data_IF_751705963770
#
_entry.id   IF_751705963770
#
_cell.length_a   1.000
_cell.length_b   1.000
_cell.length_c   1.000
_cell.angle_alpha   90.00
_cell.angle_beta   90.00
_cell.angle_gamma   90.00
#
_symmetry.space_group_name_H-M   'P 1'
#
loop_
_entity.id
_entity.type
_entity.pdbx_description
1 polymer ?
#
# COMPACT_ATOMS: atom_id res chain seq x y z
N UNK A 1 8.02 -28.30 -6.61
CA UNK A 1 7.58 -27.30 -6.59
C UNK A 1 7.19 -26.90 -5.17
N UNK A 2 7.35 -25.94 -4.52
CA UNK A 2 7.42 -25.36 -2.90
C UNK A 2 6.05 -25.28 -2.57
N UNK A 3 5.20 -26.16 -1.62
CA UNK A 3 3.28 -26.40 -1.26
C UNK A 3 3.09 -24.80 -1.50
N UNK A 4 3.84 -24.13 -0.82
CA UNK A 4 3.06 -21.83 -1.03
C UNK A 4 3.32 -21.55 -2.29
N UNK A 5 4.55 -22.28 -3.25
CA UNK A 5 4.39 -21.43 -4.66
C UNK A 5 3.35 -22.06 -5.35
N UNK A 6 2.69 -23.35 -5.32
CA UNK A 6 1.56 -24.22 -5.61
C UNK A 6 0.41 -23.51 -5.36
N UNK A 7 0.04 -23.28 -3.96
CA UNK A 7 -0.91 -22.39 -3.90
C UNK A 7 -0.88 -21.15 -4.01
N UNK A 8 -0.14 -20.28 -4.68
CA UNK A 8 0.03 -18.85 -4.83
C UNK A 8 -0.42 -19.01 -6.13
N UNK A 9 -0.02 -19.67 -7.22
CA UNK A 9 -0.17 -20.21 -8.23
C UNK A 9 -1.70 -20.42 -8.02
N UNK A 10 -2.61 -21.22 -7.50
CA UNK A 10 -3.68 -21.96 -7.46
C UNK A 10 -4.53 -20.32 -7.63
N UNK A 11 -4.39 -19.84 -6.67
CA UNK A 11 -5.13 -18.80 -5.77
C UNK A 11 -4.96 -17.47 -7.15
N UNK A 12 -3.78 -17.29 -8.16
CA UNK A 12 -3.79 -16.34 -9.05
C UNK A 12 -5.01 -16.98 -10.24
N UNK A 13 -4.84 -18.90 -10.06
CA UNK A 13 -5.76 -19.02 -11.82
C UNK A 13 -7.34 -18.87 -10.96
N UNK A 14 -7.57 -18.97 -9.64
CA UNK A 14 -9.31 -18.92 -8.86
C UNK A 14 -9.36 -17.21 -9.07
N UNK A 15 -8.62 -16.43 -8.83
CA UNK A 15 -8.81 -15.01 -8.36
C UNK A 15 -8.62 -14.05 -9.61
N UNK A 16 -8.08 -14.63 -11.18
CA UNK A 16 -7.18 -13.78 -11.55
C UNK A 16 -7.89 -12.31 -12.17
N UNK A 17 -9.38 -12.95 -12.35
CA UNK A 17 -10.29 -11.58 -12.97
C UNK A 17 -10.24 -10.56 -11.93
N UNK A 18 -10.83 -11.05 -10.53
CA UNK A 18 -10.54 -9.94 -9.53
C UNK A 18 -9.51 -9.43 -9.47
N UNK A 19 -8.22 -10.07 -9.54
CA UNK A 19 -7.09 -9.28 -9.26
C UNK A 19 -6.90 -8.08 -10.74
N UNK A 20 -7.16 -8.50 -11.69
CA UNK A 20 -7.05 -7.95 -12.77
C UNK A 20 -7.88 -6.36 -12.87
N UNK A 21 -9.28 -6.68 -12.32
CA UNK A 21 -10.14 -5.81 -12.14
C UNK A 21 -9.85 -4.63 -10.98
N UNK A 22 -8.73 -5.09 -10.38
CA UNK A 22 -8.16 -4.49 -8.98
C UNK A 22 -7.33 -3.38 -9.65
N UNK A 23 -6.29 -4.21 -10.48
CA UNK A 23 -4.95 -3.57 -10.69
C UNK A 23 -5.72 -2.85 -11.82
N UNK A 24 -6.50 -2.59 -12.61
CA UNK A 24 -7.13 -2.03 -13.28
C UNK A 24 -7.61 -0.46 -12.83
N UNK A 25 -8.91 -0.74 -11.66
CA UNK A 25 -9.25 -0.10 -11.04
C UNK A 25 -7.91 1.00 -9.91
N UNK A 26 -6.40 0.52 -9.56
CA UNK A 26 -5.30 1.36 -9.42
C UNK A 26 -5.29 1.92 -10.40
N UNK A 27 -4.40 1.56 -11.96
CA UNK A 27 -4.50 2.54 -12.72
C UNK A 27 -5.63 3.79 -13.30
N UNK A 28 -6.77 3.45 -13.11
CA UNK A 28 -7.70 4.41 -13.44
C UNK A 28 -7.62 5.43 -12.31
N UNK A 29 -6.91 5.37 -11.04
CA UNK A 29 -6.99 6.12 -10.27
C UNK A 29 -6.50 7.85 -10.39
N UNK A 30 -5.52 7.98 -11.16
CA UNK A 30 -4.72 9.13 -11.46
C UNK A 30 -5.87 9.86 -11.79
N UNK A 31 -6.94 9.40 -12.94
CA UNK A 31 -7.92 9.97 -13.85
C UNK A 31 -9.16 10.26 -12.65
N UNK A 32 -9.30 9.86 -11.49
CA UNK A 32 -10.16 10.42 -10.54
C UNK A 32 -9.82 12.06 -9.86
N UNK A 33 -10.73 12.39 -8.58
CA UNK A 33 -10.53 13.65 -7.79
C UNK A 33 -9.34 13.79 -7.54
N UNK A 34 -8.88 14.63 -7.30
CA UNK A 34 -7.75 15.10 -6.46
C UNK A 34 -7.95 14.45 -5.05
N UNK A 35 -9.23 14.70 -4.38
CA UNK A 35 -9.70 14.06 -3.19
C UNK A 35 -9.57 12.89 -3.34
N UNK A 36 -10.12 11.82 -4.60
CA UNK A 36 -9.56 10.20 -4.22
C UNK A 36 -8.18 10.01 -4.46
N UNK A 37 -7.86 10.57 -5.26
CA UNK A 37 -6.00 10.62 -4.81
C UNK A 37 -5.42 10.62 -3.52
N UNK A 38 -5.88 11.44 -2.99
CA UNK A 38 -5.39 12.09 -1.66
C UNK A 38 -6.22 11.05 -0.45
N UNK A 39 -7.40 10.67 -1.06
CA UNK A 39 -7.77 9.10 -0.03
C UNK A 39 -7.12 8.25 0.28
N UNK A 40 -6.34 7.87 -0.83
CA UNK A 40 -5.30 6.45 -1.15
C UNK A 40 -4.45 7.14 -0.74
N UNK A 41 -3.90 8.11 -0.90
CA UNK A 41 -2.57 8.53 0.31
C UNK A 41 -2.45 8.44 1.56
N UNK A 42 -4.39 8.86 2.30
CA UNK A 42 -4.24 8.87 3.56
C UNK A 42 -4.86 7.49 4.30
N UNK A 43 -4.83 7.12 3.54
CA UNK A 43 -5.45 5.11 3.42
C UNK A 43 -4.26 4.74 3.85
N UNK A 44 -2.94 4.61 2.87
CA UNK A 44 -1.50 4.13 3.00
C UNK A 44 -1.12 5.10 4.05
N UNK A 45 -1.31 6.08 4.60
CA UNK A 45 -0.63 6.37 6.23
C UNK A 45 -1.75 6.15 6.99
N UNK A 46 -2.65 6.23 6.78
CA UNK A 46 -3.27 4.86 8.42
C UNK A 46 -3.04 3.67 8.32
N UNK A 47 -2.39 2.94 7.47
CA UNK A 47 -1.57 1.15 7.89
C UNK A 47 -0.92 0.75 8.59
N UNK A 48 0.09 1.47 8.87
CA UNK A 48 1.22 1.10 9.64
C UNK A 48 0.55 0.72 11.05
N UNK A 49 0.62 -0.47 11.36
CA UNK A 49 0.41 -1.47 12.61
C UNK A 49 -1.39 -1.26 12.66
N UNK A 50 -1.70 -1.15 11.56
CA UNK A 50 -3.30 -1.02 11.43
C UNK A 50 -3.97 -1.63 10.32
N UNK A 51 -5.22 -2.39 10.73
CA UNK A 51 -6.07 -3.61 9.89
C UNK A 51 -6.37 -2.77 8.82
N UNK A 52 -6.04 -3.04 7.49
CA UNK A 52 -6.01 -2.63 6.33
C UNK A 52 -7.86 -1.68 6.24
N UNK A 53 -8.78 -2.49 6.50
CA UNK A 53 -10.69 -2.55 6.39
C UNK A 53 -10.60 -1.37 7.82
N UNK A 54 -9.57 -1.35 8.51
CA UNK A 54 -10.49 0.06 9.76
C UNK A 54 -9.47 1.19 9.26
N UNK A 55 -8.45 1.07 8.45
CA UNK A 55 -7.93 2.36 7.89
C UNK A 55 -8.76 2.62 6.93
N UNK A 56 -9.40 1.90 6.14
CA UNK A 56 -10.45 1.85 5.04
C UNK A 56 -11.75 3.12 5.19
N UNK A 57 -12.10 1.97 6.35
CA UNK A 57 -13.83 2.71 7.20
C UNK A 57 -13.21 3.88 7.50
N UNK A 58 -12.00 3.91 8.17
CA UNK A 58 -11.89 5.54 8.93
C UNK A 58 -11.89 6.51 7.70
N UNK A 59 -11.16 6.22 6.35
CA UNK A 59 -11.14 7.15 5.38
C UNK A 59 -12.83 7.44 4.64
N UNK A 60 -13.19 6.40 4.85
CA UNK A 60 -14.91 6.75 3.86
C UNK A 60 -15.04 7.65 5.09
N UNK A 61 -15.40 7.39 6.32
CA UNK A 61 -15.66 7.84 7.63
C UNK A 61 -15.74 9.67 7.64
N UNK A 62 -14.87 9.95 7.34
CA UNK A 62 -13.89 11.12 6.75
C UNK A 62 -14.24 12.03 5.82
N UNK A 63 -14.17 11.02 4.60
CA UNK A 63 -15.12 11.85 3.38
C UNK A 63 -16.44 11.96 3.79
N UNK A 64 -17.09 11.47 4.00
CA UNK A 64 -18.67 11.31 4.77
C UNK A 64 -19.02 12.49 5.17
N UNK A 65 -17.77 13.05 6.55
CA UNK A 65 -18.41 13.76 7.36
C UNK A 65 -17.51 15.37 6.51
N UNK A 66 -16.73 15.19 5.33
CA UNK A 66 -15.93 16.31 4.79
C UNK A 66 -14.97 16.35 5.93
N UNK A 67 -14.37 15.97 6.56
CA UNK A 67 -13.54 16.22 7.22
C UNK A 67 -11.90 15.90 7.09
N UNK A 68 -11.86 14.83 5.33
CA UNK A 68 -10.42 14.44 4.76
C UNK A 68 -9.86 15.72 4.91
N UNK A 69 -10.29 16.58 3.65
CA UNK A 69 -9.99 18.30 3.75
C UNK A 69 -9.97 19.18 4.66
N UNK A 70 -10.92 19.02 5.55
CA UNK A 70 -11.16 20.24 6.14
C UNK A 70 -11.23 20.21 7.38
N UNK A 71 -11.04 18.92 7.92
CA UNK A 71 -11.01 18.37 9.78
C UNK A 71 -10.12 19.45 10.25
N UNK A 72 -9.73 19.67 11.43
CA UNK A 72 -8.91 19.81 12.26
C UNK A 72 -7.96 18.22 12.75
N UNK A 73 -6.98 18.49 13.62
CA UNK A 73 -6.31 17.05 14.04
C UNK A 73 -6.96 16.46 15.10
N UNK A 74 -7.51 17.46 15.87
CA UNK A 74 -8.03 16.44 16.83
C UNK A 74 -9.83 15.45 16.10
N UNK A 75 -10.36 16.64 15.60
CA UNK A 75 -11.71 15.79 14.35
C UNK A 75 -10.93 14.44 13.52
N UNK A 76 -9.78 14.72 13.21
CA UNK A 76 -9.58 13.23 12.84
C UNK A 76 -8.52 12.81 13.18
N UNK A 77 -8.26 12.82 14.58
CA UNK A 77 -7.84 11.69 15.41
C UNK A 77 -8.69 10.83 15.96
N UNK A 78 -9.86 11.39 16.70
CA UNK A 78 -11.70 10.79 17.36
C UNK A 78 -11.74 9.82 16.07
N UNK A 79 -12.10 10.54 14.70
CA UNK A 79 -12.49 9.35 13.48
C UNK A 79 -11.51 8.14 13.32
N UNK A 80 -9.95 8.54 13.52
CA UNK A 80 -9.20 7.01 13.74
C UNK A 80 -9.38 6.23 14.52
N UNK A 81 -9.35 6.91 16.12
CA UNK A 81 -9.56 6.20 17.24
C UNK A 81 -11.38 5.34 17.15
N UNK A 82 -11.98 5.62 16.53
CA UNK A 82 -12.90 5.10 16.90
C UNK A 82 -13.24 4.20 15.36
N UNK A 83 -12.33 4.32 15.01
CA UNK A 83 -12.39 2.68 13.53
C UNK A 83 -11.50 2.31 14.17
N UNK A 84 -10.57 1.85 15.42
CA UNK A 84 -9.57 1.36 15.43
C UNK A 84 -8.13 1.68 14.94
N UNK A 85 -7.77 2.83 14.57
CA UNK A 85 -6.72 2.78 13.99
C UNK A 85 -5.78 3.42 14.78
N UNK A 86 -4.65 2.71 14.65
CA UNK A 86 -3.47 2.62 16.14
C UNK A 86 -3.03 4.48 15.09
N UNK A 87 -2.13 4.77 16.75
CA UNK A 87 -1.19 5.87 16.48
C UNK A 87 -2.33 7.33 16.17
N UNK A 88 -3.58 7.75 16.31
CA UNK A 88 -4.50 8.27 15.89
C UNK A 88 -3.92 9.68 15.73
N UNK A 89 -3.52 10.09 16.90
CA UNK A 89 -2.86 11.55 16.56
C UNK A 89 -1.79 12.03 16.04
N UNK A 90 -0.96 11.23 15.75
CA UNK A 90 0.54 10.85 14.67
C UNK A 90 -0.33 10.70 13.29
N UNK A 91 -1.05 9.91 13.42
CA UNK A 91 -1.48 9.67 11.56
C UNK A 91 -2.54 10.92 11.48
N UNK A 92 -3.59 11.80 12.48
CA UNK A 92 -4.12 12.71 12.24
C UNK A 92 -2.96 13.87 11.57
N UNK A 93 -2.17 13.61 12.26
CA UNK A 93 -1.18 15.38 11.86
C UNK A 93 -0.40 14.81 10.94
N UNK A 94 -0.18 13.29 10.38
CA UNK A 94 0.54 13.41 9.11
C UNK A 94 -0.17 13.83 8.12
N UNK A 95 -1.93 13.44 7.95
CA UNK A 95 -2.91 13.32 6.98
C UNK A 95 -3.48 15.03 6.75
N UNK A 96 -3.08 15.59 8.12
CA UNK A 96 -3.36 17.68 7.94
C UNK A 96 -2.20 18.16 7.46
N UNK A 97 -0.83 17.69 7.49
CA UNK A 97 0.07 18.16 7.28
C UNK A 97 0.26 17.78 5.46
N UNK A 98 -0.02 16.31 4.54
CA UNK A 98 -0.42 16.23 3.54
C UNK A 98 -1.39 16.66 2.82
N UNK A 99 -1.78 17.44 3.36
CA UNK A 99 -3.04 18.50 2.18
C UNK A 99 -2.45 19.39 1.58
N UNK A 100 -0.98 20.11 2.24
CA UNK A 100 -0.38 20.96 1.26
C UNK A 100 0.05 20.12 -0.11
N UNK A 101 0.56 18.97 -0.17
CA UNK A 101 0.52 18.00 -1.80
C UNK A 101 -0.38 17.58 -2.32
N UNK A 102 -1.92 17.85 -2.26
CA UNK A 102 -3.08 17.03 -2.66
C UNK A 102 -2.70 17.35 -4.03
N UNK A 103 -2.52 18.80 -4.42
CA UNK A 103 -2.39 18.86 -6.02
C UNK A 103 -1.48 18.24 -6.64
N UNK A 104 -0.28 18.51 -5.88
CA UNK A 104 1.18 17.83 -6.38
C UNK A 104 1.27 16.52 -6.48
N UNK A 105 0.12 15.33 -6.14
CA UNK A 105 -0.24 13.97 -6.52
C UNK A 105 -0.08 13.09 -7.14
N UNK A 106 -0.66 13.93 -8.34
CA UNK A 106 -0.61 13.69 -9.77
C UNK A 106 0.33 14.04 -10.61
N UNK A 107 1.36 14.74 -10.42
CA UNK A 107 2.43 15.55 -10.98
C UNK A 107 3.56 15.07 -10.30
N UNK A 108 3.61 13.35 -10.19
CA UNK A 108 4.45 12.74 -9.55
C UNK A 108 5.42 12.79 -10.98
N UNK A 109 6.95 12.21 -10.81
CA UNK A 109 7.45 11.65 -11.72
C UNK A 109 7.11 10.40 -12.59
N UNK A 110 7.20 9.60 -13.17
CA UNK A 110 6.24 8.53 -14.54
C UNK A 110 6.97 7.88 -13.97
N UNK A 111 8.68 7.93 -13.23
CA UNK A 111 9.58 6.65 -12.93
C UNK A 111 9.25 6.64 -11.42
N UNK A 112 8.65 5.06 -11.13
CA UNK A 112 8.10 4.76 -9.72
C UNK A 112 9.00 4.96 -8.59
N UNK A 113 10.37 4.40 -8.98
CA UNK A 113 10.99 4.66 -7.73
C UNK A 113 11.72 6.16 -7.40
N UNK A 114 11.56 7.59 -8.77
CA UNK A 114 11.87 8.76 -8.47
C UNK A 114 10.84 9.32 -7.83
N UNK A 115 9.42 9.22 -7.79
CA UNK A 115 8.10 9.08 -7.07
C UNK A 115 8.14 8.78 -5.98
N UNK A 116 8.36 7.56 -5.70
CA UNK A 116 8.53 7.39 -4.37
C UNK A 116 9.66 8.03 -3.34
N UNK A 117 10.76 8.22 -3.77
CA UNK A 117 12.37 9.43 -3.43
C UNK A 117 11.35 10.33 -2.95
N UNK A 118 10.18 10.75 -4.27
CA UNK A 118 10.00 12.36 -3.79
C UNK A 118 8.63 12.05 -2.98
N UNK A 119 8.05 11.03 -2.74
CA UNK A 119 7.07 11.33 -1.54
C UNK A 119 7.75 11.03 -0.15
N UNK A 120 8.55 10.03 0.28
CA UNK A 120 9.31 9.95 1.37
C UNK A 120 9.62 11.58 1.52
N UNK A 121 10.68 12.16 0.95
CA UNK A 121 11.46 13.38 1.12
C UNK A 121 10.34 14.08 1.59
N UNK A 122 9.22 14.40 1.51
CA UNK A 122 8.18 15.90 1.63
C UNK A 122 6.93 14.77 2.34
N UNK A 123 6.93 14.00 2.27
CA UNK A 123 5.45 13.80 2.89
C UNK A 123 5.71 12.91 4.49
N UNK A 124 5.16 13.69 5.04
CA UNK A 124 5.73 12.79 6.87
C UNK A 124 5.10 11.86 7.23
N UNK A 125 5.55 10.93 7.33
CA UNK A 125 4.88 9.63 7.98
C UNK A 125 4.79 8.55 7.20
N UNK A 126 4.99 8.72 5.64
CA UNK A 126 5.51 7.73 4.34
C UNK A 126 7.00 7.09 4.73
N UNK A 127 6.51 5.96 4.66
CA UNK A 127 8.43 5.14 4.89
C UNK A 127 8.40 4.52 2.88
N UNK A 128 9.46 3.62 2.65
CA UNK A 128 9.25 2.89 1.62
C UNK A 128 7.99 1.98 1.33
N UNK A 129 7.41 1.25 2.14
CA UNK A 129 6.55 0.26 2.10
C UNK A 129 5.31 1.45 2.02
N UNK A 130 5.19 2.28 2.90
CA UNK A 130 3.37 3.27 2.57
C UNK A 130 3.48 3.89 1.23
N UNK A 131 4.82 4.29 0.62
CA UNK A 131 5.20 4.80 -0.28
C UNK A 131 4.48 3.99 -1.57
N UNK A 132 5.29 2.67 -1.92
CA UNK A 132 5.08 1.73 -2.45
C UNK A 132 3.43 1.46 -2.18
N UNK A 133 3.26 1.02 -1.44
CA UNK A 133 1.82 1.11 -1.50
C UNK A 133 0.39 2.17 -2.18
N UNK A 134 0.90 3.22 -1.62
CA UNK A 134 0.26 4.27 -2.50
C UNK A 134 0.21 4.41 -3.91
N UNK A 135 1.71 4.26 -4.41
CA UNK A 135 2.21 4.47 -5.68
C UNK A 135 1.16 2.85 -6.36
N UNK A 136 1.71 1.81 -5.82
CA UNK A 136 0.58 1.16 -6.57
C UNK A 136 -0.98 1.10 -6.43
N UNK A 137 -1.51 1.89 -5.60
CA UNK A 137 -2.50 1.82 -5.52
C UNK A 137 -3.52 3.35 -6.59
N UNK A 138 -2.54 4.06 -7.28
CA UNK A 138 -2.60 4.78 -7.92
C UNK A 138 -1.76 4.91 -9.42
N UNK A 139 -1.76 3.32 -9.76
CA UNK A 139 -1.40 2.60 -11.20
C UNK A 139 -0.10 2.84 -10.99
N UNK A 140 1.28 3.15 -10.32
CA UNK A 140 2.71 2.67 -10.74
C UNK A 140 2.93 1.37 -10.18
N UNK A 141 3.87 0.40 -11.56
CA UNK A 141 4.11 -0.31 -11.25
C UNK A 141 5.69 -0.73 -11.24
N UNK A 142 5.85 -1.94 -10.81
CA UNK A 142 7.42 -2.54 -10.38
C UNK A 142 7.76 -2.47 -9.43
N UNK A 143 7.16 -1.76 -8.20
CA UNK A 143 7.42 -1.78 -7.01
C UNK A 143 6.71 -3.12 -6.22
N UNK A 144 7.52 -3.00 -4.96
CA UNK A 144 7.10 -4.34 -4.28
C UNK A 144 6.54 -3.49 -2.72
N UNK A 145 5.62 -4.18 -1.74
CA UNK A 145 5.28 -3.16 -0.58
C UNK A 145 5.66 -4.85 0.23
N UNK A 146 6.66 -4.51 0.85
CA UNK A 146 7.43 -5.71 2.00
C UNK A 146 7.04 -5.04 3.18
N UNK A 147 5.37 -5.49 3.67
CA UNK A 147 5.37 -5.68 5.27
C UNK A 147 5.56 -7.08 5.87
N UNK A 148 5.10 -6.86 6.95
CA UNK A 148 5.37 -8.27 7.92
C UNK A 148 4.80 -9.70 7.21
N UNK A 149 3.88 -9.70 6.12
CA UNK A 149 3.16 -10.52 5.74
C UNK A 149 3.69 -10.79 4.31
N UNK A 150 4.21 -9.87 3.37
CA UNK A 150 4.90 -10.29 2.27
C UNK A 150 6.64 -10.86 2.48
N UNK A 151 7.07 -10.08 3.79
CA UNK A 151 8.20 -10.47 4.47
C UNK A 151 8.44 -12.04 4.53
N UNK A 152 7.68 -12.32 5.62
CA UNK A 152 7.31 -13.81 5.87
C UNK A 152 6.56 -15.15 4.93
N UNK A 153 5.36 -14.83 3.47
CA UNK A 153 5.66 -15.08 2.29
C UNK A 153 7.03 -15.78 1.47
N UNK A 154 7.74 -14.38 1.30
CA UNK A 154 9.37 -14.27 1.06
C UNK A 154 10.09 -15.35 1.59
N UNK A 155 9.79 -15.44 2.76
CA UNK A 155 10.78 -16.54 3.84
C UNK A 155 10.21 -17.91 3.14
N UNK A 156 8.94 -18.17 3.42
CA UNK A 156 8.39 -19.35 3.45
C UNK A 156 8.33 -20.35 1.86
N UNK A 157 8.36 -19.07 0.63
CA UNK A 157 9.23 -19.87 -0.67
C UNK A 157 10.40 -19.97 -0.87
N UNK A 158 11.33 -19.38 0.03
CA UNK A 158 12.95 -19.00 0.29
C UNK A 158 13.65 -18.13 -0.61
N UNK A 159 12.73 -17.57 -0.89
CA UNK A 159 13.67 -16.18 -1.15
C UNK A 159 14.24 -15.52 -0.22
N UNK A 160 14.07 -15.38 0.82
CA UNK A 160 14.93 -15.15 1.79
C UNK A 160 14.85 -16.21 3.01
N UNK A 161 16.25 -15.95 3.67
CA UNK A 161 16.76 -17.32 4.68
C UNK A 161 15.44 -17.07 6.19
N UNK A 162 15.46 -15.04 6.23
CA UNK A 162 15.33 -14.82 7.66
C UNK A 162 14.63 -13.42 7.35
N UNK A 163 13.19 -13.06 8.39
CA UNK A 163 12.44 -11.98 8.12
C UNK A 163 13.76 -10.76 8.80
N UNK A 164 13.93 -9.70 8.26
CA UNK A 164 14.70 -9.14 9.19
C UNK A 164 13.93 -7.98 9.88
N UNK A 165 14.96 -7.75 11.23
CA UNK A 165 14.23 -7.43 11.95
C UNK A 165 13.97 -5.69 12.01
N UNK A 166 14.70 -5.11 11.18
CA UNK A 166 14.80 -3.80 10.93
C UNK A 166 14.74 -3.97 9.23
N UNK A 167 14.06 -2.77 8.41
CA UNK A 167 14.29 -2.55 7.28
C UNK A 167 14.81 -1.11 6.99
N UNK A 168 16.14 -1.07 6.71
CA UNK A 168 16.92 -0.17 5.82
C UNK A 168 16.53 0.20 4.83
N UNK A 169 17.24 1.45 3.90
CA UNK A 169 16.86 1.81 2.59
C UNK A 169 17.32 0.67 1.99
N UNK A 170 18.79 0.37 2.70
CA UNK A 170 19.34 -0.55 1.55
C UNK A 170 18.76 -2.19 1.77
N UNK A 171 18.33 -2.25 2.79
CA UNK A 171 18.14 -3.50 2.90
C UNK A 171 16.22 -3.81 2.33
N UNK A 172 15.39 -3.05 2.49
CA UNK A 172 14.58 -2.68 1.43
C UNK A 172 14.76 -2.87 -0.07
N UNK A 173 15.35 -2.15 -0.67
CA UNK A 173 15.74 -2.22 -2.14
C UNK A 173 16.25 -3.63 -2.41
N UNK A 174 17.31 -4.53 -1.88
CA UNK A 174 17.77 -5.68 -2.12
C UNK A 174 16.51 -6.29 -1.87
N UNK A 175 15.54 -6.31 -1.05
CA UNK A 175 14.34 -7.76 -1.41
C UNK A 175 13.64 -7.29 -2.18
N UNK A 176 13.01 -5.94 -2.51
CA UNK A 176 12.16 -5.58 -3.34
C UNK A 176 12.89 -5.95 -4.90
N UNK A 177 13.91 -6.03 -5.00
CA UNK A 177 14.76 -6.62 -6.37
C UNK A 177 14.49 -8.24 -6.17
N UNK A 178 14.67 -9.08 -5.30
CA UNK A 178 14.33 -10.58 -4.79
C UNK A 178 12.75 -10.30 -4.96
N UNK A 179 11.77 -10.05 -4.85
CA UNK A 179 10.03 -10.10 -4.82
C UNK A 179 10.76 -10.12 -6.29
N UNK A 180 10.56 -9.25 -7.16
CA UNK A 180 9.83 -8.59 -8.62
C UNK A 180 10.70 -9.58 -9.21
N UNK A 181 11.89 -10.22 -8.95
CA UNK A 181 12.31 -11.15 -9.76
C UNK A 181 11.62 -12.71 -9.74
N UNK A 182 11.05 -12.82 -8.40
CA UNK A 182 10.21 -14.02 -8.33
C UNK A 182 8.67 -13.95 -8.52
N UNK A 183 7.88 -12.54 -8.95
CA UNK A 183 6.48 -12.58 -9.27
C UNK A 183 7.15 -12.52 -11.12
N UNK A 184 8.36 -11.84 -11.44
CA UNK A 184 8.66 -12.68 -13.18
C UNK A 184 8.73 -14.12 -13.41
N UNK A 185 9.39 -14.57 -12.20
CA UNK A 185 9.62 -16.69 -12.86
C UNK A 185 8.23 -16.90 -12.43
N UNK A 186 6.73 -16.42 -11.60
CA UNK A 186 5.84 -17.01 -11.61
C UNK A 186 4.73 -16.57 -12.74
N UNK A 187 5.35 -15.68 -13.18
CA UNK A 187 4.74 -14.80 -15.03
C UNK A 187 3.67 -13.93 -14.39
N UNK A 188 3.85 -13.23 -12.95
CA UNK A 188 3.09 -12.03 -12.65
C UNK A 188 3.71 -11.15 -12.69
N UNK A 189 2.98 -10.00 -12.51
CA UNK A 189 3.74 -8.53 -12.22
C UNK A 189 3.56 -8.58 -10.69
N UNK A 190 4.53 -7.71 -9.81
CA UNK A 190 4.58 -7.72 -8.30
C UNK A 190 3.80 -7.49 -7.66
N UNK A 191 2.56 -6.45 -8.39
CA UNK A 191 1.35 -6.13 -8.18
C UNK A 191 0.25 -6.86 -7.66
N UNK A 192 0.47 -8.09 -8.89
CA UNK A 192 -0.44 -8.90 -8.80
C UNK A 192 -0.08 -10.18 -7.65
N UNK A 193 1.46 -10.47 -7.65
CA UNK A 193 1.89 -11.77 -6.64
C UNK A 193 1.17 -10.71 -5.07
N UNK A 194 1.81 -9.78 -5.03
CA UNK A 194 1.24 -8.43 -3.53
C UNK A 194 -0.33 -9.20 -3.20
N UNK A 195 -1.23 -8.92 -4.35
CA UNK A 195 -2.76 -9.16 -4.26
C UNK A 195 -2.79 -10.93 -3.76
N UNK A 196 -2.53 -11.60 -4.49
CA UNK A 196 -2.45 -13.14 -4.43
C UNK A 196 -1.83 -13.14 -3.02
N UNK A 197 -0.47 -12.64 -2.42
CA UNK A 197 -0.20 -12.97 -1.01
C UNK A 197 -0.97 -12.88 0.49
N UNK A 198 -1.53 -11.41 -0.40
CA UNK A 198 -2.75 -10.96 0.59
C UNK A 198 -4.00 -11.72 0.64
N UNK A 199 -4.68 -12.60 -0.48
CA UNK A 199 -5.48 -13.23 -0.73
C UNK A 199 -5.31 -14.44 -0.16
N UNK A 200 -4.28 -15.19 -0.14
CA UNK A 200 -3.75 -16.17 0.43
C UNK A 200 -4.01 -15.89 2.42
N UNK A 201 -3.79 -14.86 2.79
CA UNK A 201 -4.15 -14.71 4.34
C UNK A 201 -5.78 -14.14 4.56
N UNK A 202 -6.01 -13.34 3.75
CA UNK A 202 -7.22 -12.72 4.35
C UNK A 202 -8.66 -13.66 3.53
N UNK A 203 -8.19 -14.42 2.30
CA UNK A 203 -9.50 -15.08 1.42
C UNK A 203 -9.98 -13.94 0.36
N UNK A 204 -9.65 -12.50 0.48
CA UNK A 204 -9.88 -11.63 -0.34
C UNK A 204 -8.97 -10.40 -1.04
N UNK A 205 -9.15 -10.24 -2.22
CA UNK A 205 -8.19 -9.29 -3.24
C UNK A 205 -9.04 -7.99 -2.51
N UNK A 206 -7.91 -6.93 -1.75
CA UNK A 206 -8.30 -5.81 -1.44
C UNK A 206 -7.01 -4.49 -1.98
N UNK A 207 -6.77 -3.89 -0.94
CA UNK A 207 -5.69 -2.80 -1.21
C UNK A 207 -4.52 -2.65 -0.40
#
# INVERSE_FOLDING_TARGET
>A
MNDTVSRYLKIYEEKRKEIEERLKEFKDMLQKSDEDVFAELCFCLCTPQTRARAADAAISSMRAKNLLLNGNKDDIAAILKKNGVRFPESKAGYIVAARAYLKSLKNLPSNAFEARERLIKNIKGLGYKEASHFLRNVGYEGLAILDRHILRGMKEVGIIEEVPKALTKRTYLKLEKKFVQFAKDLGMSPEALDLVMWADKTGEVFK
#
